data_IF_250622124380
#
_entry.id   IF_250622124380
#
_cell.length_a   1.000
_cell.length_b   1.000
_cell.length_c   1.000
_cell.angle_alpha   90.00
_cell.angle_beta   90.00
_cell.angle_gamma   90.00
#
_symmetry.space_group_name_H-M   'P 1'
#
loop_
_entity.id
_entity.type
_entity.pdbx_description
1 polymer ?
#
# COMPACT_ATOMS: atom_id res chain seq x y z
N UNK A 1 -25.92 0.96 22.78
CA UNK A 1 -25.15 2.07 22.28
C UNK A 1 -23.89 1.53 21.70
N UNK A 2 -22.62 1.86 21.07
CA UNK A 2 -21.88 1.59 20.78
C UNK A 2 -20.78 2.05 21.61
N UNK A 3 -19.61 1.15 22.28
CA UNK A 3 -18.16 1.96 22.53
C UNK A 3 -18.07 3.35 22.36
N UNK A 4 -18.05 4.39 22.13
CA UNK A 4 -17.07 5.33 21.22
C UNK A 4 -15.75 5.34 21.76
N UNK A 5 -14.56 5.74 20.71
CA UNK A 5 -13.13 5.79 21.05
C UNK A 5 -12.68 7.01 20.44
N UNK A 6 -11.50 7.23 21.29
CA UNK A 6 -11.00 8.78 20.64
C UNK A 6 -9.61 8.22 20.39
N UNK A 7 -8.96 8.90 19.52
CA UNK A 7 -7.49 9.03 19.17
C UNK A 7 -6.60 9.95 20.64
N UNK A 8 -6.04 8.72 21.12
CA UNK A 8 -4.83 9.21 22.27
C UNK A 8 -3.83 8.69 21.95
N UNK A 9 -2.70 9.46 22.00
CA UNK A 9 -1.44 9.00 21.54
C UNK A 9 -0.97 7.56 22.49
N UNK A 10 -1.73 6.92 22.78
CA UNK A 10 -0.98 5.90 23.52
C UNK A 10 -1.19 4.72 22.43
N UNK A 11 0.12 3.47 22.55
CA UNK A 11 0.57 3.14 21.51
C UNK A 11 -0.25 1.95 21.38
N UNK A 12 -1.47 1.96 20.65
CA UNK A 12 -1.95 1.45 19.81
C UNK A 12 -1.41 1.05 18.08
N UNK A 13 -1.62 -0.31 17.58
CA UNK A 13 -0.50 -1.35 16.51
C UNK A 13 -1.23 0.09 15.50
N UNK A 14 -0.27 1.50 15.08
CA UNK A 14 -0.78 2.08 13.91
C UNK A 14 -0.75 0.98 12.03
N UNK A 15 -1.93 0.07 12.48
CA UNK A 15 -1.72 -0.62 10.82
C UNK A 15 -1.73 0.00 9.64
N UNK A 16 -0.61 -0.53 8.33
CA UNK A 16 -0.41 -0.33 7.53
C UNK A 16 -0.95 0.25 6.49
N UNK A 17 -1.44 1.08 5.19
CA UNK A 17 -2.05 1.44 4.14
C UNK A 17 -2.73 0.46 3.66
N UNK A 18 -1.62 -1.01 3.50
CA UNK A 18 -1.48 -2.06 3.15
C UNK A 18 -2.67 -3.36 3.74
N UNK A 19 -2.14 -3.03 5.41
CA UNK A 19 -3.04 -3.82 6.67
C UNK A 19 -4.56 -3.64 6.58
N UNK A 20 -4.05 -2.40 6.46
CA UNK A 20 -5.53 -2.13 6.40
C UNK A 20 -6.73 -1.91 5.46
N UNK A 21 -6.19 -2.17 4.04
CA UNK A 21 -6.62 -2.50 2.75
C UNK A 21 -7.10 -3.59 2.65
N UNK A 22 -6.12 -4.91 3.21
CA UNK A 22 -6.23 -6.34 3.10
C UNK A 22 -7.78 -6.73 4.39
N UNK A 23 -7.45 -5.96 5.71
CA UNK A 23 -8.73 -5.99 6.84
C UNK A 23 -10.56 -5.57 6.12
N UNK A 24 -10.48 -4.68 5.58
CA UNK A 24 -11.69 -3.81 4.40
C UNK A 24 -11.73 -5.35 3.64
N UNK A 25 -11.10 -5.48 2.67
CA UNK A 25 -11.11 -6.30 1.77
C UNK A 25 -11.79 -7.92 1.95
N UNK A 26 -11.06 -8.17 3.40
CA UNK A 26 -11.52 -9.68 4.02
C UNK A 26 -13.00 -9.44 4.82
N UNK A 27 -12.97 -8.44 5.69
CA UNK A 27 -14.31 -8.56 6.39
C UNK A 27 -15.51 -8.06 5.40
N UNK A 28 -15.26 -7.42 4.49
CA UNK A 28 -16.64 -6.83 3.44
C UNK A 28 -16.51 -7.74 2.03
N UNK A 29 -15.56 -8.61 2.21
CA UNK A 29 -15.30 -9.58 0.59
C UNK A 29 -15.35 -8.45 -0.35
N UNK A 30 -14.96 -7.71 -0.33
CA UNK A 30 -14.38 -6.51 -1.97
C UNK A 30 -13.66 -6.51 -2.31
N UNK A 31 -12.63 -5.45 -3.34
CA UNK A 31 -11.32 -5.49 -4.06
C UNK A 31 -11.02 -4.51 -4.36
N UNK A 32 -11.15 -3.23 -3.09
CA UNK A 32 -10.85 -2.09 -3.39
C UNK A 32 -8.65 -2.58 -3.55
N UNK A 33 -8.07 -0.84 -4.04
CA UNK A 33 -6.68 -1.10 -4.48
C UNK A 33 -6.37 0.13 -3.83
N UNK A 34 -7.21 1.34 -3.38
CA UNK A 34 -6.84 2.50 -2.98
C UNK A 34 -7.44 3.26 -2.02
N UNK A 35 -7.19 3.83 -0.50
CA UNK A 35 -8.05 3.87 0.41
C UNK A 35 -8.99 4.89 0.08
N UNK A 36 -8.50 5.88 -0.84
CA UNK A 36 -9.71 7.04 -1.34
C UNK A 36 -10.63 6.17 -2.19
N UNK A 37 -10.75 4.80 -2.55
CA UNK A 37 -12.33 4.58 -3.03
C UNK A 37 -13.56 4.30 -1.74
N UNK A 38 -12.91 4.69 -0.45
CA UNK A 38 -13.77 4.44 0.88
C UNK A 38 -14.50 5.96 0.91
N UNK A 39 -14.14 6.65 -0.48
CA UNK A 39 -14.80 7.68 -0.62
C UNK A 39 -16.43 7.65 -0.67
N UNK A 40 -16.92 6.35 -1.09
CA UNK A 40 -18.17 6.34 -1.67
C UNK A 40 -18.76 6.12 -0.46
N UNK A 41 -18.44 6.10 0.43
CA UNK A 41 -19.58 6.10 2.08
C UNK A 41 -19.89 4.56 2.10
N UNK A 42 -19.93 3.88 1.21
CA UNK A 42 -21.09 2.24 1.34
C UNK A 42 -19.91 1.25 2.33
N UNK A 43 -18.93 1.27 2.24
CA UNK A 43 -18.15 0.46 3.38
C UNK A 43 -18.59 0.41 4.75
N UNK A 44 -18.53 1.46 4.84
CA UNK A 44 -18.88 1.93 6.52
C UNK A 44 -19.90 1.81 6.58
N UNK A 45 -20.99 2.01 5.60
CA UNK A 45 -22.21 1.95 5.82
C UNK A 45 -22.66 0.03 6.15
N UNK A 46 -21.69 -0.34 5.67
CA UNK A 46 -21.63 -2.23 5.87
C UNK A 46 -21.64 -2.68 7.09
N UNK A 47 -20.21 -1.86 7.30
CA UNK A 47 -19.30 -2.06 9.25
C UNK A 47 -20.19 -2.09 10.31
N UNK A 48 -20.92 -0.56 9.65
CA UNK A 48 -22.05 -0.23 11.29
C UNK A 48 -23.34 -1.42 10.95
N UNK A 49 -23.26 -2.09 9.87
CA UNK A 49 -24.69 -2.95 9.66
C UNK A 49 -24.53 -4.87 10.78
N UNK A 50 -23.05 -4.82 10.50
CA UNK A 50 -22.10 -6.06 10.84
C UNK A 50 -22.06 -5.61 12.43
N UNK A 51 -21.56 -4.77 12.70
CA UNK A 51 -21.53 -4.28 13.97
C UNK A 51 -22.99 -3.97 15.35
N UNK A 52 -24.08 -3.48 13.95
CA UNK A 52 -25.31 -3.09 14.85
C UNK A 52 -26.50 -3.45 14.13
N UNK A 53 -26.82 -4.23 14.04
CA UNK A 53 -27.78 -4.92 12.66
C UNK A 53 -29.30 -4.29 12.76
N UNK A 54 -29.41 -3.74 11.63
CA UNK A 54 -30.65 -2.65 11.75
C UNK A 54 -30.48 -1.27 12.43
N UNK A 55 -29.30 -0.71 12.57
CA UNK A 55 -28.74 0.58 12.77
C UNK A 55 -29.04 1.11 10.98
N UNK A 56 -28.40 0.61 9.89
CA UNK A 56 -28.46 0.90 8.38
C UNK A 56 -28.93 0.53 7.72
N UNK A 57 -29.92 1.56 6.94
CA UNK A 57 -30.78 1.45 6.11
C UNK A 57 -30.35 0.63 4.43
N UNK A 58 -29.56 -0.51 4.61
CA UNK A 58 -28.51 -1.01 3.77
C UNK A 58 -29.24 -1.07 2.19
N UNK A 59 -30.58 -1.26 2.07
CA UNK A 59 -31.41 -0.89 0.91
C UNK A 59 -31.37 -0.27 0.66
N UNK A 60 -31.12 1.13 1.19
CA UNK A 60 -31.12 2.61 0.40
C UNK A 60 -29.09 2.98 -0.08
N UNK A 61 -28.35 1.80 0.24
CA UNK A 61 -26.70 2.58 0.09
C UNK A 61 -26.35 1.86 -1.25
N UNK A 62 -25.66 2.90 -1.65
CA UNK A 62 -25.64 2.97 -3.25
C UNK A 62 -24.41 2.13 -2.90
N UNK A 63 -24.09 0.59 -2.78
CA UNK A 63 -22.99 0.34 -2.73
C UNK A 63 -21.94 -0.09 -3.88
N UNK A 64 -22.41 0.38 -5.50
CA UNK A 64 -21.77 0.84 -6.87
C UNK A 64 -21.71 1.70 -7.38
N UNK A 65 -21.28 2.95 -7.35
CA UNK A 65 -21.38 4.27 -7.91
C UNK A 65 -20.15 4.99 -7.98
N UNK A 66 -19.98 6.16 -8.88
CA UNK A 66 -19.48 7.03 -9.03
C UNK A 66 -19.65 8.75 -9.06
N UNK A 67 -20.55 8.66 -8.11
CA UNK A 67 -21.42 9.64 -8.24
C UNK A 67 -20.83 10.71 -6.66
N UNK A 68 -20.62 11.56 -7.05
CA UNK A 68 -20.15 12.32 -5.63
C UNK A 68 -21.38 12.88 -4.90
N UNK A 69 -22.49 12.87 -5.20
CA UNK A 69 -24.03 13.37 -4.45
C UNK A 69 -24.84 11.71 -4.33
N UNK A 70 -24.16 10.45 -4.57
CA UNK A 70 -24.22 9.53 -3.85
C UNK A 70 -23.40 8.81 -2.85
N UNK A 71 -22.42 9.47 -2.55
CA UNK A 71 -21.41 8.74 -1.39
C UNK A 71 -22.66 10.12 -0.25
N UNK A 72 -22.49 11.24 -0.79
CA UNK A 72 -23.33 12.00 0.05
C UNK A 72 -24.65 11.79 0.95
N UNK A 73 -25.19 10.66 -0.29
CA UNK A 73 -26.22 9.83 0.37
C UNK A 73 -26.21 9.18 1.29
N UNK A 74 -24.73 7.99 1.05
CA UNK A 74 -24.60 6.93 2.06
C UNK A 74 -23.86 7.32 2.94
N UNK A 75 -23.31 8.79 3.44
CA UNK A 75 -22.87 9.65 4.64
C UNK A 75 -23.45 10.05 5.11
N UNK A 76 -24.86 10.60 4.57
CA UNK A 76 -26.43 10.87 5.47
C UNK A 76 -26.91 9.29 6.18
N UNK A 77 -26.53 8.04 5.77
CA UNK A 77 -27.48 7.33 6.29
C UNK A 77 -26.19 6.63 6.89
N UNK A 78 -25.04 6.67 7.28
CA UNK A 78 -24.04 6.40 8.15
C UNK A 78 -24.28 7.30 9.68
N UNK A 79 -24.13 8.44 9.25
CA UNK A 79 -24.86 9.71 10.14
C UNK A 79 -25.40 9.09 10.71
N UNK A 80 -26.85 9.09 9.95
CA UNK A 80 -27.96 8.49 10.77
C UNK A 80 -27.94 7.33 11.90
N UNK A 81 -27.29 6.36 11.31
CA UNK A 81 -26.34 5.10 12.15
C UNK A 81 -25.79 5.63 13.61
N UNK A 82 -24.18 6.48 13.23
CA UNK A 82 -23.98 6.85 14.13
C UNK A 82 -24.82 7.78 15.51
N UNK A 83 -25.99 8.33 14.60
CA UNK A 83 -26.46 8.91 15.46
C UNK A 83 -27.66 8.08 16.68
N UNK A 84 -28.11 7.17 15.63
CA UNK A 84 -29.15 5.66 16.41
C UNK A 84 -28.18 4.92 17.50
N UNK A 85 -26.71 4.94 17.11
CA UNK A 85 -26.00 4.18 18.54
C UNK A 85 -25.41 5.29 19.36
N UNK A 86 -25.72 6.26 19.28
CA UNK A 86 -24.69 7.14 19.89
C UNK A 86 -23.12 7.46 19.90
N UNK A 87 -22.83 7.40 18.91
CA UNK A 87 -21.46 7.68 18.36
C UNK A 87 -21.20 8.89 18.26
N UNK A 88 -20.40 9.16 18.60
CA UNK A 88 -19.59 10.80 18.98
C UNK A 88 -18.86 11.73 17.96
N UNK A 89 -18.28 10.86 17.66
CA UNK A 89 -17.45 10.92 16.18
C UNK A 89 -18.01 11.92 15.13
N UNK A 90 -17.64 12.86 14.60
CA UNK A 90 -18.50 13.73 14.00
C UNK A 90 -17.36 12.81 12.23
N UNK A 91 -18.52 12.95 11.22
CA UNK A 91 -17.83 12.06 10.47
C UNK A 91 -17.53 13.73 9.02
N UNK A 92 -15.73 14.17 8.97
CA UNK A 92 -15.51 14.83 8.22
C UNK A 92 -16.57 14.94 6.31
N UNK A 93 -17.65 14.39 6.22
CA UNK A 93 -18.23 14.05 4.82
C UNK A 93 -17.42 14.60 3.55
N UNK A 94 -17.45 16.44 3.80
CA UNK A 94 -17.38 17.28 2.50
C UNK A 94 -15.78 16.61 2.27
N UNK A 95 -14.72 16.46 3.06
CA UNK A 95 -13.71 16.30 3.00
C UNK A 95 -13.56 14.56 2.17
N UNK A 96 -13.82 13.92 3.00
CA UNK A 96 -13.91 11.85 2.50
C UNK A 96 -14.76 12.30 0.88
N UNK A 97 -16.02 12.68 0.77
CA UNK A 97 -16.32 12.21 -0.77
C UNK A 97 -15.54 13.06 -1.70
N UNK A 98 -14.20 13.56 -1.34
CA UNK A 98 -13.52 14.45 -2.76
C UNK A 98 -11.87 12.88 -2.94
N UNK A 99 -12.35 12.27 -2.22
CA UNK A 99 -11.21 11.16 -2.59
C UNK A 99 -9.82 11.28 -1.85
N UNK A 100 -9.30 12.54 -1.46
CA UNK A 100 -8.23 12.59 -0.87
C UNK A 100 -7.44 10.77 -0.02
N UNK A 101 -6.72 11.25 -0.07
CA UNK A 101 -5.74 10.11 0.96
C UNK A 101 -5.92 10.13 2.30
N UNK A 102 -5.18 11.18 2.30
CA UNK A 102 -5.25 11.76 4.23
C UNK A 102 -6.42 11.98 4.43
N UNK A 103 -7.09 12.37 4.28
CA UNK A 103 -8.84 12.36 4.90
C UNK A 103 -9.45 11.31 4.94
N UNK A 104 -9.25 10.60 3.93
CA UNK A 104 -9.79 9.22 4.09
C UNK A 104 -9.14 7.99 4.82
N UNK A 105 -8.07 8.05 4.71
CA UNK A 105 -6.68 7.12 5.84
C UNK A 105 -6.97 7.54 7.66
N UNK A 106 -7.32 8.94 7.28
CA UNK A 106 -7.56 9.56 9.22
C UNK A 106 -8.65 8.42 9.49
N UNK A 107 -9.64 9.26 9.14
CA UNK A 107 -11.10 8.37 9.13
C UNK A 107 -11.30 7.07 9.26
N UNK A 108 -10.18 6.14 8.45
CA UNK A 108 -10.53 4.66 8.62
C UNK A 108 -9.75 4.19 9.38
N UNK A 109 -8.21 4.62 10.09
CA UNK A 109 -7.48 4.50 11.00
C UNK A 109 -8.40 4.32 12.37
N UNK A 110 -9.49 5.87 12.54
CA UNK A 110 -9.85 5.73 13.71
C UNK A 110 -11.05 4.85 13.66
N UNK A 111 -11.95 4.64 12.27
CA UNK A 111 -12.84 3.36 12.24
C UNK A 111 -12.50 2.27 12.72
N UNK A 112 -11.48 2.33 12.32
CA UNK A 112 -10.67 0.17 12.92
C UNK A 112 -10.77 0.23 14.35
N UNK A 113 -10.03 1.45 14.90
CA UNK A 113 -10.27 1.12 16.22
C UNK A 113 -11.77 1.37 16.88
N UNK A 114 -12.64 1.58 16.25
CA UNK A 114 -14.26 2.11 16.90
C UNK A 114 -14.35 0.73 16.49
N UNK A 115 -14.39 0.04 15.59
CA UNK A 115 -15.05 -1.57 14.90
C UNK A 115 -14.48 -2.50 16.22
N UNK A 116 -12.68 -2.14 15.88
CA UNK A 116 -11.97 -3.27 17.65
C UNK A 116 -12.63 -2.82 18.58
N UNK A 117 -13.42 -2.00 19.05
CA UNK A 117 -13.65 -1.64 20.41
C UNK A 117 -15.35 -2.29 20.41
N UNK A 118 -16.41 -2.62 19.18
CA UNK A 118 -17.30 -2.84 19.16
C UNK A 118 -17.76 -4.51 18.29
N UNK A 119 -17.02 -4.70 17.86
CA UNK A 119 -17.25 -6.05 17.17
C UNK A 119 -17.29 -7.33 18.14
N UNK A 120 -18.07 -7.79 18.02
CA UNK A 120 -18.71 -9.17 18.96
C UNK A 120 -18.26 -10.50 18.59
N UNK A 121 -17.27 -10.59 17.08
CA UNK A 121 -17.37 -11.50 16.62
C UNK A 121 -18.38 -12.12 16.15
N UNK A 122 -19.13 -12.27 15.90
CA UNK A 122 -19.94 -13.12 14.93
C UNK A 122 -20.08 -13.09 13.27
N UNK A 123 -20.83 -14.18 12.54
CA UNK A 123 -20.78 -14.58 11.70
C UNK A 123 -21.50 -13.55 11.04
N UNK A 124 -20.70 -13.00 9.49
CA UNK A 124 -21.79 -12.10 8.78
C UNK A 124 -21.49 -12.62 7.29
N UNK A 125 -22.43 -12.54 6.36
CA UNK A 125 -22.16 -12.86 5.31
C UNK A 125 -22.29 -11.36 4.51
N UNK A 126 -20.92 -10.79 4.02
CA UNK A 126 -21.03 -9.06 3.60
C UNK A 126 -21.40 -9.25 1.83
N UNK A 127 -21.38 -10.36 1.25
CA UNK A 127 -21.41 -10.44 -0.30
C UNK A 127 -23.18 -11.13 -0.13
N UNK A 128 -23.81 -11.95 0.90
CA UNK A 128 -25.56 -11.96 0.64
C UNK A 128 -26.46 -10.64 1.04
N UNK A 129 -25.54 -10.00 2.47
CA UNK A 129 -25.92 -8.52 3.00
C UNK A 129 -26.17 -7.49 1.85
N UNK A 130 -25.42 -7.88 0.33
CA UNK A 130 -25.69 -6.30 -0.66
C UNK A 130 -26.86 -7.17 -1.58
N UNK A 131 -26.97 -8.08 -1.72
CA UNK A 131 -28.06 -8.92 -2.60
C UNK A 131 -27.19 -9.23 -3.25
N UNK A 132 -25.73 -9.94 -3.49
CA UNK A 132 -24.93 -9.76 -3.66
C UNK A 132 -24.05 -8.84 -4.79
N UNK A 133 -24.49 -7.80 -4.50
CA UNK A 133 -23.65 -6.70 -5.28
C UNK A 133 -22.29 -6.70 -5.48
N UNK A 134 -21.27 -6.29 -6.46
CA UNK A 134 -20.35 -6.12 -5.47
C UNK A 134 -19.85 -4.50 -4.89
N UNK A 135 -19.09 -4.25 -3.88
CA UNK A 135 -18.98 -2.72 -3.90
C UNK A 135 -17.41 -1.99 -4.24
N UNK A 136 -17.30 -0.95 -4.55
CA UNK A 136 -16.83 -0.02 -5.00
C UNK A 136 -17.00 0.99 -6.05
N UNK A 137 -15.86 1.70 -6.98
CA UNK A 137 -16.28 2.27 -8.09
C UNK A 137 -17.13 1.48 -9.78
N UNK A 138 -18.25 2.46 -9.69
CA UNK A 138 -19.16 1.96 -10.87
C UNK A 138 -18.23 1.59 -12.19
N UNK A 139 -16.84 2.06 -12.42
CA UNK A 139 -16.05 1.35 -13.85
C UNK A 139 -15.82 0.04 -13.62
N UNK A 140 -16.74 -0.87 -14.15
CA UNK A 140 -16.97 -1.82 -15.21
C UNK A 140 -18.44 -2.34 -15.46
N UNK A 141 -19.26 -1.91 -16.30
CA UNK A 141 -20.39 -2.54 -16.71
C UNK A 141 -20.27 -3.70 -18.00
N UNK A 142 -19.58 -4.82 -17.56
CA UNK A 142 -19.72 -5.72 -19.15
C UNK A 142 -20.38 -7.11 -19.01
N UNK A 143 -21.77 -6.59 -19.54
CA UNK A 143 -23.34 -8.10 -19.32
C UNK A 143 -22.13 -9.21 -19.04
N UNK A 144 -22.18 -10.21 -18.12
CA UNK A 144 -21.74 -11.44 -18.18
C UNK A 144 -22.35 -12.20 -16.64
N UNK A 145 -23.71 -13.17 -17.31
CA UNK A 145 -24.25 -13.92 -16.53
C UNK A 145 -24.04 -15.10 -15.63
N UNK A 146 -24.43 -15.23 -14.54
CA UNK A 146 -24.19 -16.29 -13.52
C UNK A 146 -23.02 -17.48 -14.27
N UNK A 147 -22.18 -17.68 -13.59
CA UNK A 147 -21.78 -19.13 -13.08
C UNK A 147 -21.60 -19.45 -11.61
N UNK A 148 -22.07 -20.16 -11.09
CA UNK A 148 -22.19 -20.19 -9.78
C UNK A 148 -21.22 -21.51 -8.56
N UNK A 149 -20.75 -21.25 -7.91
CA UNK A 149 -20.14 -22.39 -6.98
C UNK A 149 -20.23 -21.57 -5.52
N UNK A 150 -21.01 -22.27 -5.08
CA UNK A 150 -21.55 -22.63 -3.10
C UNK A 150 -20.22 -22.91 -2.24
N UNK A 151 -19.12 -22.49 -1.52
CA UNK A 151 -18.74 -22.72 -0.24
C UNK A 151 -20.07 -23.26 0.51
N UNK A 152 -19.51 -24.12 1.48
CA UNK A 152 -20.29 -24.52 2.85
C UNK A 152 -19.96 -24.17 4.05
N UNK A 153 -20.60 -23.88 5.24
CA UNK A 153 -20.63 -23.04 6.33
C UNK A 153 -19.30 -23.23 6.73
N UNK A 154 -18.62 -21.98 7.61
CA UNK A 154 -17.33 -22.04 8.06
C UNK A 154 -17.31 -22.81 9.35
N UNK A 155 -16.40 -24.04 9.12
CA UNK A 155 -15.54 -24.66 10.40
C UNK A 155 -14.38 -24.32 10.18
N UNK A 156 -13.70 -23.96 11.36
CA UNK A 156 -12.61 -22.73 12.07
C UNK A 156 -11.75 -23.40 11.42
N UNK A 157 -10.57 -23.09 10.25
CA UNK A 157 -9.52 -23.42 9.84
C UNK A 157 -9.01 -22.86 8.70
N UNK A 158 -7.98 -21.85 8.94
CA UNK A 158 -7.32 -21.12 8.22
C UNK A 158 -6.98 -21.98 6.81
N UNK A 159 -7.38 -22.21 5.73
CA UNK A 159 -6.94 -22.67 4.55
C UNK A 159 -6.56 -21.36 4.02
N UNK A 160 -5.21 -21.48 3.47
CA UNK A 160 -3.96 -20.61 2.54
C UNK A 160 -5.17 -19.89 1.23
N UNK A 161 -5.38 -19.02 0.88
CA UNK A 161 -6.09 -19.01 -0.49
C UNK A 161 -5.11 -18.86 -1.48
N UNK A 162 -6.06 -19.56 -2.56
CA UNK A 162 -5.02 -20.13 -3.39
C UNK A 162 -4.42 -18.87 -4.51
N UNK A 163 -2.99 -18.58 -4.10
CA UNK A 163 -2.66 -17.27 -5.04
C UNK A 163 -2.40 -17.71 -6.36
N UNK A 164 -2.51 -17.24 -7.08
CA UNK A 164 -2.81 -17.25 -8.96
C UNK A 164 -1.24 -16.84 -8.75
N UNK A 165 -0.64 -17.75 -8.86
CA UNK A 165 1.34 -17.57 -9.52
C UNK A 165 1.03 -17.29 -11.20
N UNK A 166 1.50 -16.09 -10.98
CA UNK A 166 1.42 -15.38 -12.56
C UNK A 166 2.96 -15.50 -13.30
N UNK A 167 3.41 -16.82 -13.93
CA UNK A 167 4.30 -17.41 -14.07
C UNK A 167 5.16 -16.63 -15.02
N UNK A 168 4.56 -16.39 -15.98
CA UNK A 168 4.38 -15.81 -17.28
C UNK A 168 5.02 -14.32 -16.59
N UNK A 169 4.91 -13.85 -15.73
CA UNK A 169 5.57 -12.65 -15.22
C UNK A 169 7.27 -13.42 -14.23
N UNK A 170 6.94 -14.30 -13.51
CA UNK A 170 8.25 -14.45 -12.82
C UNK A 170 9.43 -15.17 -13.49
N UNK A 171 8.86 -15.65 -14.65
CA UNK A 171 9.99 -16.09 -15.88
C UNK A 171 10.30 -15.03 -16.87
N UNK A 172 10.06 -13.52 -16.79
CA UNK A 172 10.79 -12.42 -16.98
C UNK A 172 11.50 -11.93 -16.19
N UNK A 173 12.20 -12.56 -14.76
CA UNK A 173 12.80 -11.92 -14.22
C UNK A 173 12.76 -10.32 -13.69
N UNK A 174 11.98 -10.20 -13.41
CA UNK A 174 11.84 -8.46 -13.00
C UNK A 174 11.63 -8.45 -11.60
N UNK A 175 12.92 -7.98 -10.77
CA UNK A 175 12.67 -7.79 -9.36
C UNK A 175 11.47 -7.44 -8.96
N UNK A 176 10.52 -6.81 -8.77
CA UNK A 176 9.48 -6.51 -8.47
C UNK A 176 8.30 -7.48 -8.56
N UNK A 177 8.30 -8.64 -9.41
CA UNK A 177 7.55 -9.85 -9.53
C UNK A 177 7.82 -11.00 -8.85
N UNK A 178 9.70 -11.27 -8.99
CA UNK A 178 10.00 -12.02 -7.98
C UNK A 178 10.12 -12.06 -6.93
N UNK A 179 10.51 -10.67 -6.28
CA UNK A 179 10.34 -10.11 -5.20
C UNK A 179 9.06 -10.27 -4.22
N UNK A 180 7.74 -9.87 -4.94
CA UNK A 180 6.53 -9.96 -4.27
C UNK A 180 5.99 -11.45 -4.33
N UNK A 181 6.46 -12.46 -5.20
CA UNK A 181 6.09 -13.65 -4.64
C UNK A 181 6.79 -14.23 -3.68
N UNK A 182 8.48 -13.82 -3.71
CA UNK A 182 8.97 -14.33 -2.68
C UNK A 182 8.81 -13.79 -1.57
N UNK A 183 8.09 -12.74 -0.87
CA UNK A 183 7.59 -12.35 0.44
C UNK A 183 6.42 -13.38 0.44
N UNK A 184 5.62 -12.79 -0.17
CA UNK A 184 4.47 -13.98 -0.45
C UNK A 184 4.45 -15.55 0.41
N UNK A 185 5.71 -16.14 -1.17
CA UNK A 185 6.10 -17.83 -0.61
C UNK A 185 6.79 -17.61 1.04
N UNK A 186 7.51 -16.80 1.08
CA UNK A 186 7.97 -16.99 2.51
C UNK A 186 6.63 -17.36 3.51
N UNK A 187 5.69 -16.40 3.63
CA UNK A 187 4.68 -16.10 4.66
C UNK A 187 3.80 -17.57 4.44
N UNK A 188 3.51 -18.27 3.15
CA UNK A 188 3.12 -19.27 3.28
C UNK A 188 3.85 -20.85 3.41
N UNK A 189 5.24 -20.17 3.24
CA UNK A 189 6.04 -21.88 3.46
C UNK A 189 6.03 -21.46 5.36
N UNK A 190 5.99 -20.57 5.86
CA UNK A 190 6.16 -20.34 7.48
C UNK A 190 4.82 -20.86 8.38
N UNK A 191 3.82 -20.90 7.18
CA UNK A 191 2.09 -21.19 8.25
C UNK A 191 2.20 -22.54 7.57
N UNK A 192 2.61 -23.34 6.84
CA UNK A 192 2.62 -24.80 6.72
C UNK A 192 3.93 -25.55 6.82
N UNK A 193 5.13 -25.26 7.22
CA UNK A 193 6.30 -26.01 7.25
C UNK A 193 6.13 -26.67 8.86
N UNK A 194 6.11 -27.73 8.79
CA UNK A 194 5.62 -28.49 10.26
C UNK A 194 7.13 -28.46 11.11
N UNK A 195 8.57 -27.82 10.64
CA UNK A 195 9.53 -28.04 11.27
C UNK A 195 10.34 -29.47 11.37
N UNK A 196 9.99 -30.10 10.17
CA UNK A 196 10.77 -31.65 10.15
C UNK A 196 12.22 -31.41 9.38
N UNK A 197 13.03 -32.02 9.42
CA UNK A 197 14.11 -31.87 8.76
C UNK A 197 14.03 -32.14 7.67
N UNK A 198 14.75 -31.48 6.51
CA UNK A 198 15.08 -31.60 5.22
C UNK A 198 16.01 -31.02 4.51
N UNK A 199 17.04 -32.24 3.95
CA UNK A 199 17.83 -32.22 3.04
C UNK A 199 17.56 -31.88 1.77
N UNK A 200 17.85 -30.64 1.52
CA UNK A 200 17.92 -29.99 0.20
C UNK A 200 19.05 -30.33 -0.93
N UNK A 201 19.95 -31.01 -0.36
CA UNK A 201 21.09 -31.31 -1.39
C UNK A 201 20.79 -33.23 -2.09
N UNK A 202 20.72 -34.19 -1.16
CA UNK A 202 19.93 -35.23 -1.26
C UNK A 202 18.62 -35.26 -2.39
N UNK A 203 17.72 -34.26 -1.47
CA UNK A 203 16.34 -34.08 -2.44
C UNK A 203 16.69 -33.79 -3.97
N UNK A 204 17.93 -33.54 -4.39
CA UNK A 204 18.20 -33.15 -5.77
C UNK A 204 19.09 -34.04 -6.30
N UNK A 205 19.50 -35.28 -5.59
CA UNK A 205 20.38 -36.66 -5.79
C UNK A 205 22.03 -35.31 -6.25
N UNK A 206 22.31 -35.08 -5.21
CA UNK A 206 23.60 -34.04 -5.11
C UNK A 206 23.65 -33.11 -6.38
N UNK A 207 23.06 -32.57 -7.09
CA UNK A 207 22.75 -31.49 -7.79
C UNK A 207 22.93 -30.27 -7.91
N UNK A 208 23.90 -29.33 -8.08
CA UNK A 208 24.29 -28.24 -7.75
C UNK A 208 23.02 -27.09 -8.06
N UNK A 209 22.71 -26.03 -7.58
CA UNK A 209 21.40 -25.45 -7.94
C UNK A 209 22.12 -24.25 -9.36
N UNK A 210 21.38 -23.91 -10.31
CA UNK A 210 21.12 -23.35 -11.54
C UNK A 210 20.98 -21.55 -10.77
N UNK A 211 21.74 -21.30 -11.74
CA UNK A 211 21.70 -19.76 -11.40
C UNK A 211 21.18 -18.79 -12.95
N UNK A 212 20.13 -18.14 -12.76
CA UNK A 212 18.91 -17.79 -13.88
C UNK A 212 20.00 -16.27 -14.36
N UNK A 213 21.29 -16.68 -14.88
CA UNK A 213 21.53 -15.68 -15.84
C UNK A 213 21.89 -15.97 -17.22
N UNK A 214 22.49 -14.89 -18.22
CA UNK A 214 22.41 -14.98 -19.41
C UNK A 214 23.41 -15.79 -19.72
N UNK A 215 24.61 -16.45 -18.77
CA UNK A 215 25.82 -16.94 -18.76
C UNK A 215 26.25 -18.18 -18.25
N UNK A 216 24.80 -18.98 -18.65
CA UNK A 216 25.11 -20.35 -17.90
C UNK A 216 25.62 -21.25 -18.51
N UNK A 217 26.71 -22.16 -18.13
CA UNK A 217 27.12 -23.34 -18.32
C UNK A 217 26.19 -24.18 -19.27
N UNK A 218 26.00 -24.44 -20.20
CA UNK A 218 25.02 -25.72 -20.79
C UNK A 218 25.44 -27.45 -19.82
N UNK A 219 25.02 -27.73 -19.40
CA UNK A 219 25.08 -29.01 -19.01
C UNK A 219 24.36 -30.30 -19.43
N UNK A 220 24.54 -31.22 -19.94
CA UNK A 220 24.19 -32.21 -21.27
C UNK A 220 22.73 -32.80 -20.64
N UNK A 221 22.61 -31.98 -21.76
CA UNK A 221 20.83 -31.81 -21.74
C UNK A 221 19.94 -32.94 -21.60
N UNK A 222 18.99 -32.78 -21.18
CA UNK A 222 17.57 -34.24 -21.10
C UNK A 222 16.91 -33.71 -22.76
N UNK A 223 16.98 -34.71 -23.25
CA UNK A 223 16.37 -34.64 -25.05
C UNK A 223 14.87 -34.76 -24.33
N UNK A 224 13.92 -33.74 -24.71
CA UNK A 224 12.54 -33.74 -25.20
C UNK A 224 12.74 -34.63 -26.67
N UNK A 225 12.09 -35.62 -26.68
CA UNK A 225 11.17 -36.16 -28.07
C UNK A 225 10.39 -36.23 -27.94
N UNK A 226 10.14 -36.04 -29.52
CA UNK A 226 8.36 -36.42 -30.00
C UNK A 226 8.72 -36.83 -31.45
N UNK A 227 8.22 -37.43 -32.16
CA UNK A 227 8.48 -38.22 -33.34
C UNK A 227 8.34 -37.66 -34.53
N UNK A 228 9.21 -38.01 -35.64
CA UNK A 228 9.33 -37.16 -37.11
C UNK A 228 8.78 -38.58 -37.93
N UNK A 229 7.90 -37.98 -39.25
CA UNK A 229 7.96 -39.04 -40.33
C UNK A 229 9.24 -39.05 -41.01
N UNK A 230 8.83 -39.79 -42.44
CA UNK A 230 10.04 -41.06 -42.70
C UNK A 230 10.72 -40.09 -44.01
N UNK A 231 11.49 -40.41 -44.39
CA UNK A 231 12.97 -40.04 -45.37
C UNK A 231 12.08 -39.96 -46.86
N UNK A 232 13.15 -39.24 -47.59
CA UNK A 232 13.66 -39.67 -49.01
C UNK A 232 15.30 -39.55 -48.93
N UNK A 233 16.02 -40.50 -50.06
CA UNK A 233 17.21 -40.23 -50.15
C UNK A 233 17.88 -38.99 -51.67
N UNK A 234 18.86 -38.67 -52.06
CA UNK A 234 20.33 -38.93 -52.11
C UNK A 234 21.14 -37.82 -52.12
N UNK A 235 22.48 -38.27 -52.36
CA UNK A 235 23.32 -37.30 -52.45
C UNK A 235 24.43 -37.84 -53.16
N UNK A 236 25.52 -37.67 -54.26
CA UNK A 236 26.68 -36.65 -53.71
C UNK A 236 27.04 -35.15 -54.40
N UNK A 237 28.33 -34.84 -55.34
CA UNK A 237 29.88 -35.13 -54.83
C UNK A 237 30.73 -33.36 -54.26
N UNK A 238 31.53 -33.79 -53.65
CA UNK A 238 32.49 -33.03 -53.41
C UNK A 238 33.51 -31.82 -54.25
N UNK A 239 34.08 -31.27 -53.29
CA UNK A 239 35.38 -30.64 -53.60
C UNK A 239 36.01 -29.44 -54.81
N UNK A 240 36.46 -28.66 -54.62
CA UNK A 240 37.81 -28.23 -53.76
C UNK A 240 38.27 -27.11 -53.59
N UNK A 241 39.08 -26.04 -52.64
CA UNK A 241 39.98 -25.20 -52.84
C UNK A 241 39.86 -23.70 -53.17
N UNK A 242 40.56 -22.69 -51.66
CA UNK A 242 41.10 -21.28 -52.15
C UNK A 242 42.21 -21.58 -52.92
N UNK A 243 42.77 -20.55 -52.84
CA UNK A 243 42.53 -18.78 -52.57
C UNK A 243 42.97 -17.78 -53.39
N UNK A 244 43.05 -16.79 -53.15
CA UNK A 244 43.69 -15.16 -53.71
C UNK A 244 43.07 -14.93 -54.70
N UNK A 245 42.92 -13.48 -54.76
CA UNK A 245 42.99 -12.59 -56.28
C UNK A 245 42.85 -11.07 -55.99
N UNK A 246 43.78 -10.22 -55.81
CA UNK A 246 43.46 -8.98 -55.67
C UNK A 246 43.77 -7.57 -57.04
N UNK A 247 42.02 -7.02 -56.84
CA UNK A 247 42.61 -5.81 -57.35
C UNK A 247 40.92 -4.67 -56.73
N UNK A 248 41.79 -3.45 -57.13
CA UNK A 248 41.11 -2.02 -56.75
C UNK A 248 40.08 -1.47 -57.36
N UNK A 249 38.96 -1.28 -57.20
CA UNK A 249 38.64 -0.18 -58.11
C UNK A 249 37.30 0.61 -57.77
N UNK A 250 37.80 2.10 -58.06
CA UNK A 250 36.49 2.82 -57.80
C UNK A 250 36.25 3.84 -58.67
N UNK A 251 36.13 5.10 -59.04
CA UNK A 251 34.56 5.24 -58.31
C UNK A 251 33.43 5.68 -59.43
N UNK A 252 32.13 5.65 -58.44
CA UNK A 252 31.35 7.12 -58.40
C UNK A 252 30.16 7.30 -57.80
N UNK A 253 29.81 8.48 -58.08
CA UNK A 253 28.82 8.87 -57.00
C UNK A 253 27.41 9.24 -57.30
N UNK A 254 26.57 9.79 -56.12
CA UNK A 254 25.42 10.02 -56.54
C UNK A 254 23.92 9.31 -56.27
N UNK A 255 22.98 9.43 -56.18
CA UNK A 255 22.41 10.62 -55.44
C UNK A 255 22.64 10.09 -53.58
N UNK A 256 21.78 10.60 -53.24
CA UNK A 256 21.40 10.93 -51.60
C UNK A 256 20.00 10.71 -51.61
N UNK A 257 19.29 9.32 -50.96
CA UNK A 257 18.23 9.08 -50.62
C UNK A 257 17.81 8.94 -48.94
N UNK A 258 17.59 10.05 -48.42
CA UNK A 258 17.21 9.71 -46.72
C UNK A 258 16.53 8.84 -46.84
N UNK A 259 16.67 7.64 -45.31
CA UNK A 259 15.98 6.82 -44.57
C UNK A 259 15.18 7.28 -43.76
N UNK A 260 13.97 7.41 -44.02
CA UNK A 260 12.75 7.76 -42.94
C UNK A 260 13.61 7.61 -41.47
N UNK A 261 12.27 8.69 -40.57
CA UNK A 261 12.52 8.68 -39.18
C UNK A 261 12.55 7.16 -38.67
N UNK A 262 13.57 7.12 -37.60
CA UNK A 262 13.07 5.80 -37.03
C UNK A 262 12.12 6.58 -35.54
N UNK A 263 10.83 5.89 -35.41
CA UNK A 263 9.87 6.04 -34.03
C UNK A 263 10.68 5.39 -33.00
N UNK A 264 11.08 6.08 -32.18
CA UNK A 264 11.84 5.66 -30.75
C UNK A 264 10.88 4.59 -30.28
N UNK A 265 11.88 3.75 -29.77
CA UNK A 265 10.81 2.50 -28.87
C UNK A 265 11.04 3.42 -27.24
N UNK A 266 9.04 3.15 -26.86
CA UNK A 266 9.04 3.96 -25.35
C UNK A 266 9.80 3.26 -24.55
N UNK A 267 10.56 4.10 -23.84
CA UNK A 267 11.67 3.89 -22.59
C UNK A 267 11.10 3.31 -21.98
N UNK A 268 11.16 1.96 -21.22
CA UNK A 268 10.20 1.04 -20.38
C UNK A 268 10.65 1.81 -19.06
N UNK A 269 11.68 2.39 -18.70
CA UNK A 269 12.44 2.71 -17.42
C UNK A 269 11.76 4.08 -16.79
N UNK A 270 10.86 4.16 -17.78
CA UNK A 270 9.94 5.93 -17.47
C UNK A 270 9.00 5.61 -16.14
N UNK A 271 7.76 4.68 -16.80
CA UNK A 271 7.47 3.64 -15.58
C UNK A 271 8.02 3.86 -14.15
N UNK A 272 8.87 2.99 -13.77
CA UNK A 272 9.86 2.81 -12.79
C UNK A 272 10.49 4.14 -12.05
N UNK A 273 10.89 4.70 -13.22
CA UNK A 273 11.04 5.91 -12.40
C UNK A 273 10.00 6.79 -11.70
N UNK A 274 8.77 6.82 -12.23
CA UNK A 274 7.80 7.22 -12.46
C UNK A 274 7.18 7.40 -10.79
N UNK A 275 6.88 5.49 -10.75
CA UNK A 275 6.36 4.64 -9.69
C UNK A 275 7.08 5.25 -8.12
N UNK A 276 8.54 4.96 -8.22
CA UNK A 276 9.55 5.44 -7.47
C UNK A 276 9.34 6.96 -6.55
N UNK A 277 8.80 7.78 -7.97
CA UNK A 277 8.92 9.34 -7.64
C UNK A 277 7.45 9.52 -6.56
N UNK A 278 6.29 8.72 -7.29
CA UNK A 278 5.05 8.43 -6.35
C UNK A 278 5.40 8.08 -4.82
N UNK A 279 6.05 7.01 -4.91
CA UNK A 279 6.34 6.14 -3.93
C UNK A 279 6.85 7.56 -2.75
N UNK A 280 8.56 8.13 -3.17
CA UNK A 280 9.25 8.96 -2.47
C UNK A 280 8.48 10.17 -2.11
N UNK A 281 7.63 10.93 -2.61
CA UNK A 281 6.45 11.76 -2.63
C UNK A 281 5.58 11.34 -1.60
N UNK A 282 4.95 9.77 -1.49
CA UNK A 282 3.87 9.62 -0.55
C UNK A 282 5.21 9.38 0.86
N UNK A 283 6.29 9.41 1.00
CA UNK A 283 7.15 9.28 2.18
C UNK A 283 7.97 10.88 2.46
N UNK A 284 7.73 11.66 1.93
CA UNK A 284 7.73 12.91 2.39
C UNK A 284 6.40 13.49 2.84
N UNK A 285 5.59 12.84 2.19
CA UNK A 285 4.68 13.25 2.96
C UNK A 285 3.76 12.80 4.20
N UNK A 286 4.25 11.71 4.57
CA UNK A 286 4.05 10.97 5.37
C UNK A 286 5.42 11.66 6.66
N UNK A 287 6.43 11.74 6.61
CA UNK A 287 7.56 12.35 7.55
C UNK A 287 6.90 13.71 7.61
N UNK A 288 6.24 14.59 6.67
CA UNK A 288 5.90 15.60 7.33
C UNK A 288 4.67 15.98 8.53
N UNK A 289 3.69 14.92 8.00
CA UNK A 289 2.55 14.98 8.86
C UNK A 289 2.92 14.23 10.25
N UNK A 290 4.27 13.32 10.09
CA UNK A 290 5.12 13.32 11.47
C UNK A 290 5.71 14.48 12.19
N UNK A 291 6.19 15.40 11.74
CA UNK A 291 6.98 16.30 12.21
C UNK A 291 5.37 16.99 12.42
N UNK A 292 4.87 17.58 11.86
CA UNK A 292 3.80 18.32 12.42
C UNK A 292 2.69 18.08 13.57
N UNK A 293 2.59 16.71 13.26
CA UNK A 293 2.14 16.12 15.11
C UNK A 293 2.98 16.29 15.94
N UNK A 294 4.22 16.23 15.77
CA UNK A 294 5.48 16.22 16.93
C UNK A 294 5.66 17.91 17.48
N UNK A 295 5.33 18.68 16.33
CA UNK A 295 5.89 20.37 16.68
C UNK A 295 4.39 20.38 17.69
N UNK A 296 3.28 20.28 17.07
CA UNK A 296 2.36 20.50 17.69
C UNK A 296 1.98 20.23 19.37
N UNK A 297 3.08 19.06 19.46
CA UNK A 297 2.86 18.17 20.88
C UNK A 297 3.89 19.09 21.36
N UNK A 298 4.97 19.35 21.05
CA UNK A 298 6.33 20.30 21.62
C UNK A 298 5.54 21.75 21.98
N UNK A 299 5.20 21.94 21.26
CA UNK A 299 4.40 23.20 21.51
C UNK A 299 3.29 23.45 22.53
N UNK A 300 2.85 22.55 22.36
CA UNK A 300 1.47 21.67 23.87
C UNK A 300 2.29 21.03 25.10
N UNK A 301 3.76 20.64 24.73
CA UNK A 301 4.41 20.50 26.26
C UNK A 301 5.47 21.78 26.39
N UNK A 302 6.20 22.96 26.21
CA UNK A 302 6.53 23.91 26.17
C UNK A 302 5.36 25.00 26.60
N UNK A 303 4.19 24.87 25.77
CA UNK A 303 3.18 25.78 26.99
C UNK A 303 2.92 25.70 28.10
N UNK A 304 2.79 24.66 28.35
CA UNK A 304 2.56 24.12 29.67
C UNK A 304 4.11 23.90 30.51
N UNK A 305 5.04 23.84 29.84
CA UNK A 305 6.37 24.09 31.20
C UNK A 305 6.15 25.80 31.73
N UNK A 306 5.98 26.48 30.51
CA UNK A 306 5.95 28.19 30.29
C UNK A 306 5.27 28.52 31.42
N UNK A 307 3.76 27.81 31.09
CA UNK A 307 2.51 27.92 32.27
C UNK A 307 2.70 28.29 33.82
N UNK A 308 3.80 26.94 33.75
CA UNK A 308 4.33 26.32 35.30
C UNK A 308 5.16 27.62 35.70
N UNK A 309 6.09 28.07 34.94
CA UNK A 309 7.62 28.53 35.14
C UNK A 309 7.22 30.17 35.51
N UNK A 310 5.89 30.59 34.46
CA UNK A 310 5.11 31.87 34.83
C UNK A 310 4.73 31.53 36.56
N UNK A 311 3.83 30.82 37.18
CA UNK A 311 3.69 30.75 38.44
C UNK A 311 4.09 30.36 39.37
N UNK A 312 5.77 29.68 38.91
CA UNK A 312 6.76 30.05 39.78
C UNK A 312 7.53 31.28 40.06
N UNK A 313 7.86 31.60 38.68
CA UNK A 313 8.35 33.42 38.99
C UNK A 313 7.44 34.31 39.60
N UNK A 314 6.05 34.31 39.52
CA UNK A 314 5.04 35.09 40.24
C UNK A 314 5.20 35.00 41.55
N UNK A 315 5.45 33.76 42.08
CA UNK A 315 5.38 33.81 43.92
C UNK A 315 6.60 34.26 44.57
N UNK A 316 5.76 35.20 45.47
CA UNK A 316 6.94 35.54 46.12
C UNK A 316 7.13 35.03 47.59
N UNK A 317 6.87 33.81 47.78
CA UNK A 317 7.54 32.85 49.14
C UNK A 317 8.34 32.12 48.16
N UNK A 318 9.65 32.33 49.35
CA UNK A 318 11.07 31.57 49.19
C UNK A 318 11.33 30.25 49.07
N UNK A 319 9.86 29.35 48.67
CA UNK A 319 9.92 28.06 48.83
C UNK A 319 10.68 27.20 48.26
N UNK A 320 11.12 26.19 48.78
CA UNK A 320 12.83 25.41 48.41
C UNK A 320 12.11 24.20 47.57
N UNK A 321 10.47 24.21 47.10
CA UNK A 321 9.76 23.42 45.97
C UNK A 321 10.11 23.96 44.94
N UNK A 322 9.82 25.31 44.64
CA UNK A 322 9.86 26.17 43.56
C UNK A 322 11.05 26.08 42.57
N UNK A 323 11.93 26.13 43.82
CA UNK A 323 13.41 26.51 43.15
C UNK A 323 14.07 25.04 42.29
N UNK A 324 13.07 23.92 42.91
CA UNK A 324 13.51 22.63 42.67
C UNK A 324 13.03 22.54 41.24
N UNK A 325 11.70 23.03 41.28
CA UNK A 325 10.97 22.98 39.82
C UNK A 325 12.06 24.13 38.80
N UNK A 326 11.95 25.48 39.35
CA UNK A 326 13.10 25.97 38.19
C UNK A 326 14.28 25.30 37.75
N UNK A 327 15.05 24.47 38.67
CA UNK A 327 16.13 24.14 38.90
C UNK A 327 16.14 23.06 37.45
N UNK A 328 14.56 22.36 37.24
CA UNK A 328 14.40 21.18 36.21
C UNK A 328 14.03 21.93 34.84
N UNK A 329 13.69 22.82 35.50
CA UNK A 329 13.04 23.48 33.89
C UNK A 329 14.17 24.29 33.02
N UNK A 330 15.27 24.96 33.60
CA UNK A 330 16.56 25.82 33.34
C UNK A 330 17.52 24.21 32.92
N UNK A 331 17.51 22.92 33.34
CA UNK A 331 18.58 22.02 32.82
C UNK A 331 18.49 21.73 31.75
N UNK A 332 19.51 22.24 31.09
CA UNK A 332 20.42 21.48 29.55
C UNK A 332 20.87 20.82 29.33
N UNK A 333 21.18 19.91 28.84
CA UNK A 333 21.43 18.63 28.32
C UNK A 333 22.95 19.00 27.66
N UNK A 334 23.97 18.19 27.34
CA UNK A 334 25.45 18.82 27.68
C UNK A 334 25.61 19.06 26.10
N UNK A 335 25.51 20.09 25.71
CA UNK A 335 25.76 20.50 24.42
C UNK A 335 24.61 21.27 23.64
N UNK A 336 23.35 21.15 24.41
CA UNK A 336 22.14 21.82 23.81
C UNK A 336 22.54 23.58 24.68
N UNK A 337 23.31 23.89 24.00
CA UNK A 337 22.95 25.82 24.69
C UNK A 337 21.66 26.05 23.79
N UNK A 338 21.05 27.08 24.74
CA UNK A 338 20.53 28.66 23.63
C UNK A 338 21.48 29.46 22.65
N UNK A 339 21.01 29.47 21.76
CA UNK A 339 21.33 30.60 20.70
C UNK A 339 21.44 31.76 21.25
N UNK A 340 22.66 32.68 21.39
CA UNK A 340 22.89 33.23 22.44
C UNK A 340 22.18 34.65 22.33
N UNK A 341 21.07 35.24 22.92
CA UNK A 341 20.33 36.05 22.50
C UNK A 341 21.09 37.58 21.83
N UNK A 342 20.08 37.55 20.86
CA UNK A 342 20.69 38.61 19.87
C UNK A 342 20.65 40.06 20.06
N UNK A 343 21.58 40.20 21.47
CA UNK A 343 20.90 41.92 22.16
C UNK A 343 21.04 42.92 20.69
N UNK A 344 19.93 43.84 21.27
CA UNK A 344 20.18 45.21 20.95
C UNK A 344 20.18 45.74 19.86
N UNK A 345 20.15 45.34 18.66
CA UNK A 345 20.69 46.01 17.10
C UNK A 345 19.46 46.78 16.24
N UNK A 346 18.98 48.21 17.35
CA UNK A 346 18.32 48.62 17.26
C UNK A 346 18.89 50.37 16.42
N UNK A 347 18.43 50.55 15.21
CA UNK A 347 18.93 51.28 14.00
C UNK A 347 17.74 51.06 12.88
N UNK A 348 17.07 52.22 12.30
CA UNK A 348 17.22 53.22 11.86
C UNK A 348 17.74 52.46 9.96
N UNK A 349 17.38 52.91 9.78
CA UNK A 349 16.20 53.86 8.81
C UNK A 349 15.12 53.09 7.88
N UNK A 350 14.07 54.14 7.77
CA UNK A 350 12.94 54.28 6.44
C UNK A 350 13.97 54.97 5.36
N UNK A 351 13.96 54.36 4.14
CA UNK A 351 13.25 54.78 2.89
C UNK A 351 13.55 53.73 1.71
N UNK A 352 12.51 54.13 0.79
CA UNK A 352 12.16 53.97 -0.65
C UNK A 352 12.23 52.47 -1.10
#
# INVERSE_FOLDING_TARGET
MAVNVYSTNVTSENLSRHDMLAWVNECLQSSFKKIEELCTGAAYCQFMDMLFPGSVQLKRVKFRTNLEHEYIQNFKILQAAFKKMSVDKIIPVDKLIKGRFQDNFEFLQWFKKFFDANYDGRDYDALDSRGNVALGSGLNQSNGNLHHHHPAPLTHRVAPATKHVAIDKLVKGRFQDNFEFLQWFKKFFDANYRGNDYDALAARDGQPMGNGGANVPKGPGMLQRKPAPVQAVASPTKNDTRPVGRARAMPKAAPIRSPAARTAAPNRNAGDLSGKIEDLTNQISEYKLTVEGLEKERDFYFGKLRDIEVMCQESEDENPLIQKILEVLYATEEGFAPPEELEGGAGDEDEY
#
